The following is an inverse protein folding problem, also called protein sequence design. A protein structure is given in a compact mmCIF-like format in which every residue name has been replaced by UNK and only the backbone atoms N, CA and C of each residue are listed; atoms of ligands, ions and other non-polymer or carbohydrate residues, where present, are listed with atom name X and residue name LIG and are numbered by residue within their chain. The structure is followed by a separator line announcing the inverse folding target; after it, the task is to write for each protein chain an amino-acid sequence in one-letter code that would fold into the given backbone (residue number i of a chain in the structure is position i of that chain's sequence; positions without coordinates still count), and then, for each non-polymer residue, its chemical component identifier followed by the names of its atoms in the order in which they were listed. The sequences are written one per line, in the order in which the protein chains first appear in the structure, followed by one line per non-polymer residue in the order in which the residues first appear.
data_IF_068810388540
#
_entry.id   IF_068810388540
#
_cell.length_a   1.000
_cell.length_b   1.000
_cell.length_c   1.000
_cell.angle_alpha   90.00
_cell.angle_beta   90.00
_cell.angle_gamma   90.00
#
_symmetry.space_group_name_H-M   'P 1'
#
loop_
_entity.id
_entity.type
_entity.pdbx_description
1 polymer ?
#
# COMPACT_ATOMS: atom_id res chain seq x y z
N UNK A 1 -12.43 5.67 -15.67
CA UNK A 1 -10.45 6.63 -14.94
C UNK A 1 -9.46 5.46 -14.27
N UNK A 2 -8.52 5.12 -14.74
CA UNK A 2 -8.40 4.54 -14.12
C UNK A 2 -7.35 5.14 -12.69
N UNK A 3 -8.49 4.23 -11.65
CA UNK A 3 -7.71 4.42 -9.97
C UNK A 3 -6.41 4.16 -9.68
N UNK A 4 -5.73 5.43 -9.56
CA UNK A 4 -4.39 5.18 -9.85
C UNK A 4 -3.83 6.03 -8.80
N UNK A 5 -2.53 5.62 -7.71
CA UNK A 5 -2.64 6.73 -6.36
C UNK A 5 -1.33 7.79 -7.09
N UNK A 6 -1.87 8.89 -6.48
CA UNK A 6 -0.70 10.25 -6.65
C UNK A 6 0.86 9.64 -6.65
N UNK A 7 1.98 10.41 -7.61
CA UNK A 7 2.81 9.77 -6.89
C UNK A 7 3.62 9.92 -5.45
N UNK A 8 3.12 11.22 -5.12
CA UNK A 8 3.63 11.60 -3.63
C UNK A 8 2.80 10.49 -2.41
N UNK A 9 1.81 10.53 -2.93
CA UNK A 9 1.02 9.44 -2.03
C UNK A 9 2.30 7.72 -2.10
N UNK A 10 2.55 7.15 -3.14
CA UNK A 10 3.01 6.16 -3.23
C UNK A 10 4.33 6.15 -2.74
N UNK A 11 5.02 7.32 -2.97
CA UNK A 11 6.27 7.56 -2.42
C UNK A 11 6.44 7.48 -0.72
N UNK A 12 5.13 8.01 -0.21
CA UNK A 12 5.23 8.08 1.50
C UNK A 12 4.58 6.57 1.74
N UNK A 13 4.03 5.98 0.81
CA UNK A 13 4.02 4.51 1.59
C UNK A 13 5.06 3.96 1.42
N UNK A 14 5.76 3.96 0.23
CA UNK A 14 7.26 3.31 0.29
C UNK A 14 8.36 3.30 1.32
N UNK A 15 8.13 4.57 1.70
CA UNK A 15 9.01 5.12 3.10
C UNK A 15 8.40 4.55 4.35
N UNK A 16 7.14 4.54 4.14
CA UNK A 16 6.46 3.82 5.41
C UNK A 16 6.84 2.39 5.47
N UNK A 17 6.61 1.73 4.54
CA UNK A 17 6.71 0.22 4.61
C UNK A 17 7.86 -0.71 4.04
N UNK A 18 8.56 -0.12 3.55
CA UNK A 18 9.59 -0.94 2.98
C UNK A 18 10.59 -0.87 4.31
N UNK A 19 11.02 -0.05 4.94
CA UNK A 19 11.88 -0.71 6.20
C UNK A 19 11.42 -1.64 7.29
N UNK A 20 12.25 -2.48 7.33
CA UNK A 20 11.59 -3.95 7.77
C UNK A 20 11.38 -3.44 9.50
N UNK A 21 9.90 -3.68 9.75
CA UNK A 21 9.65 -3.57 11.12
C UNK A 21 9.66 -4.95 12.27
N UNK A 22 9.91 -4.40 13.38
CA UNK A 22 9.75 -5.33 14.42
C UNK A 22 8.80 -6.34 14.48
N UNK A 23 7.63 -5.25 14.43
CA UNK A 23 5.95 -6.20 14.41
C UNK A 23 5.45 -6.99 13.22
N UNK A 24 6.53 -6.76 12.27
CA UNK A 24 6.06 -7.48 10.85
C UNK A 24 4.92 -6.47 10.06
N UNK A 25 4.26 -5.71 10.55
CA UNK A 25 3.58 -5.03 10.17
C UNK A 25 4.28 -3.92 8.34
N UNK A 26 4.84 -4.50 7.84
CA UNK A 26 5.83 -3.98 6.74
C UNK A 26 5.02 -4.40 5.71
N UNK A 27 5.82 -4.15 4.39
CA UNK A 27 5.55 -4.82 3.26
C UNK A 27 5.21 -5.83 3.46
N UNK A 28 5.60 -7.10 3.59
CA UNK A 28 5.25 -8.38 3.99
C UNK A 28 3.52 -8.77 4.45
N UNK A 29 3.29 -7.93 5.26
CA UNK A 29 1.82 -8.20 5.87
C UNK A 29 1.15 -7.23 4.77
N UNK A 30 1.19 -6.30 4.51
CA UNK A 30 0.56 -5.57 3.07
C UNK A 30 0.56 -6.56 1.73
N UNK A 31 1.59 -7.44 1.70
CA UNK A 31 1.54 -8.84 0.39
C UNK A 31 0.25 -9.65 0.71
N UNK A 32 0.76 -10.23 2.23
CA UNK A 32 -0.43 -11.03 2.81
C UNK A 32 -1.43 -10.61 2.87
N UNK A 33 -1.88 -9.01 3.56
CA UNK A 33 -3.71 -8.59 2.95
C UNK A 33 -4.35 -8.28 1.65
N UNK A 34 -3.22 -8.22 0.58
CA UNK A 34 -3.69 -8.10 -0.57
C UNK A 34 -3.50 -9.64 -1.16
N UNK A 35 -3.49 -10.82 -0.77
CA UNK A 35 -3.26 -12.08 -1.04
C UNK A 35 -1.96 -12.40 -2.60
N UNK A 36 -0.89 -11.76 -2.10
CA UNK A 36 0.00 -11.50 -2.98
C UNK A 36 1.05 -11.75 -2.55
N UNK A 37 0.98 -12.89 -1.60
CA UNK A 37 1.87 -13.12 -0.49
C UNK A 37 3.11 -14.28 -1.08
N UNK A 38 2.16 -15.09 -2.25
CA UNK A 38 3.17 -16.05 -2.90
C UNK A 38 4.23 -15.77 -3.66
N UNK A 39 4.16 -14.19 -3.71
CA UNK A 39 5.26 -13.45 -4.43
C UNK A 39 6.48 -12.75 -3.38
N UNK A 40 6.24 -12.71 -2.21
CA UNK A 40 6.81 -12.47 -1.53
C UNK A 40 8.28 -12.62 -1.84
N UNK A 41 9.48 -13.47 -2.25
CA UNK A 41 10.93 -13.84 -2.42
C UNK A 41 10.93 -12.89 -3.65
N UNK A 42 10.00 -12.91 -4.30
CA UNK A 42 9.94 -12.07 -6.13
C UNK A 42 10.48 -10.46 -5.12
N UNK A 43 9.44 -9.82 -4.40
CA UNK A 43 9.25 -8.78 -4.25
C UNK A 43 10.18 -7.98 -3.05
N UNK A 44 11.33 -8.70 -1.92
CA UNK A 44 11.92 -9.43 -1.78
C UNK A 44 13.49 -8.47 -2.27
N UNK A 45 13.30 -9.30 -3.66
CA UNK A 45 14.86 -9.00 -4.35
C UNK A 45 14.48 -7.51 -5.41
N UNK A 46 13.47 -6.57 -4.85
CA UNK A 46 13.46 -5.60 -5.89
C UNK A 46 13.64 -3.98 -4.59
N UNK A 47 14.31 -3.01 -5.05
CA UNK A 47 14.82 -1.70 -4.25
C UNK A 47 13.82 -1.58 -3.75
N UNK A 48 12.34 -1.30 -3.75
CA UNK A 48 11.10 -1.13 -3.08
C UNK A 48 10.28 -2.09 -3.11
N UNK A 49 9.75 -2.90 -2.47
CA UNK A 49 9.12 -4.28 -2.28
C UNK A 49 7.49 -3.51 -1.57
N UNK A 50 7.16 -2.43 -1.32
CA UNK A 50 5.92 -1.84 -1.18
C UNK A 50 5.56 -1.44 -2.80
N UNK A 51 6.29 -0.60 -3.59
CA UNK A 51 6.09 -0.15 -4.81
C UNK A 51 5.47 -1.17 -5.58
N UNK A 52 6.09 -2.55 -5.92
CA UNK A 52 6.28 -3.05 -6.74
C UNK A 52 4.56 -3.98 -6.38
N UNK A 53 4.38 -4.18 -4.52
CA UNK A 53 2.50 -4.39 -4.31
C UNK A 53 2.07 -3.33 -4.64
N UNK A 54 1.85 -1.88 -4.64
CA UNK A 54 1.14 -1.14 -5.43
C UNK A 54 1.03 -1.31 -6.59
N UNK A 55 1.95 -1.34 -7.55
CA UNK A 55 1.62 -1.76 -8.97
C UNK A 55 1.01 -2.74 -9.04
N UNK A 56 0.93 -3.67 -8.50
CA UNK A 56 0.17 -5.47 -8.79
C UNK A 56 -0.90 -4.91 -8.81
N UNK A 57 -1.15 -4.14 -7.19
CA UNK A 57 -2.39 -3.61 -6.39
C UNK A 57 -3.29 -2.48 -7.75
N UNK A 58 -3.23 -1.73 -8.12
CA UNK A 58 -3.54 -0.73 -8.92
C UNK A 58 -3.36 -1.76 -10.35
N UNK A 59 -3.16 -2.51 -10.93
CA UNK A 59 -3.43 -3.40 -11.69
C UNK A 59 -4.44 -4.12 -11.51
N UNK A 60 -5.04 -4.33 -10.41
CA UNK A 60 -6.25 -5.30 -10.23
C UNK A 60 -7.40 -4.75 -9.95
N UNK A 61 -7.02 -3.56 -9.20
CA UNK A 61 -8.37 -2.67 -8.42
C UNK A 61 -8.62 -1.40 -9.14
N UNK A 62 -9.71 -1.41 -10.60
CA UNK A 62 -9.49 -0.78 -11.15
C UNK A 62 -11.02 0.35 -10.70
N UNK A 63 -11.71 0.07 -9.78
CA UNK A 63 -12.60 0.46 -8.37
C UNK A 63 -12.62 1.69 -7.99
N UNK A 64 -13.53 3.17 -8.03
CA UNK A 64 -13.25 3.54 -6.93
C UNK A 64 -13.31 3.71 -5.52
N UNK A 65 -13.95 2.61 -5.05
CA UNK A 65 -13.43 2.10 -3.87
C UNK A 65 -12.51 1.32 -3.28
N UNK A 66 -11.65 1.32 -4.20
CA UNK A 66 -10.48 0.28 -3.70
C UNK A 66 -9.16 1.36 -2.92
N UNK A 67 -9.16 2.62 -2.81
CA UNK A 67 -8.33 3.17 -2.56
C UNK A 67 -8.57 3.53 -0.95
N UNK A 68 -10.39 3.04 -0.55
CA UNK A 68 -11.19 3.12 0.44
C UNK A 68 -10.32 1.84 0.93
N UNK A 69 -10.58 0.67 0.89
CA UNK A 69 -10.19 -1.11 0.70
C UNK A 69 -8.64 -0.95 1.01
N UNK A 70 -7.63 -0.04 0.28
CA UNK A 70 -6.58 -0.27 0.88
C UNK A 70 -6.07 0.54 2.25
N UNK A 71 -6.74 1.85 2.07
CA UNK A 71 -6.80 2.23 3.81
C UNK A 71 -6.93 1.70 5.15
N UNK A 72 -8.30 0.59 5.21
CA UNK A 72 -8.71 -0.13 5.32
C UNK A 72 -7.80 -1.21 6.11
N UNK A 73 -7.32 -1.56 5.13
CA UNK A 73 -6.00 -2.83 5.21
C UNK A 73 -4.86 -2.40 6.13
N UNK A 74 -4.36 -0.51 5.66
CA UNK A 74 -3.23 -0.42 6.48
C UNK A 74 -3.97 0.26 7.64
N UNK A 75 -5.06 -0.01 8.23
CA UNK A 75 -5.80 0.38 9.74
C UNK A 75 -5.89 -0.98 10.40
N UNK A 76 -5.97 -1.79 9.64
CA UNK A 76 -6.24 -3.21 10.37
C UNK A 76 -4.73 -3.87 10.91
N UNK A 77 -3.77 -3.54 9.52
CA UNK A 77 -2.37 -4.06 9.98
C UNK A 77 -1.84 -2.97 10.91
N UNK A 78 -2.65 -1.88 12.09
CA UNK A 78 -1.70 -1.11 12.64
C UNK A 78 -1.04 0.11 12.00
N UNK A 79 -0.70 0.28 10.72
CA UNK A 79 -0.02 1.40 9.92
C UNK A 79 -1.25 2.31 9.79
N UNK A 80 -1.51 2.88 10.99
CA UNK A 80 -2.45 4.57 11.10
C UNK A 80 -1.63 5.43 10.58
N UNK A 81 -0.15 5.53 10.51
CA UNK A 81 0.45 6.87 9.78
C UNK A 81 0.44 6.50 8.08
N UNK A 82 0.24 5.36 7.76
CA UNK A 82 0.23 4.97 6.03
C UNK A 82 -0.96 5.27 5.81
N UNK A 83 -2.38 5.09 6.42
CA UNK A 83 -3.58 5.29 6.52
C UNK A 83 -4.11 6.76 6.68
N UNK A 84 -3.48 7.89 7.13
CA UNK A 84 -3.49 9.10 7.32
C UNK A 84 -2.76 9.61 6.12
N UNK A 85 -1.90 8.84 5.68
CA UNK A 85 -1.39 9.68 3.93
C UNK A 85 -2.64 9.47 3.19
N UNK A 86 -3.05 8.47 2.73
CA UNK A 86 -4.40 7.66 2.04
C UNK A 86 -5.63 9.50 2.57
N UNK A 87 -5.68 9.49 3.70
CA UNK A 87 -6.96 10.10 4.35
C UNK A 87 -6.77 11.90 3.57
N UNK A 88 -5.70 12.15 4.27
CA UNK A 88 -5.34 13.59 3.30
C UNK A 88 -5.09 13.95 2.26
N UNK A 89 -5.20 12.91 1.38
CA UNK A 89 -5.66 13.22 -0.02
C UNK A 89 -7.01 13.13 -0.37
N UNK A 90 -7.68 12.47 -0.37
CA UNK A 90 -8.96 11.81 -0.52
C UNK A 90 -9.87 13.14 0.42
N UNK A 91 -9.62 13.73 1.68
CA UNK A 91 -9.79 14.94 2.23
C UNK A 91 -9.49 16.11 1.43
N UNK A 92 -8.60 16.09 0.10
CA UNK A 92 -7.75 17.29 -0.82
C UNK A 92 -9.06 17.11 -1.37
N UNK A 93 -10.07 16.61 -1.91
CA UNK A 93 -11.13 16.30 -3.18
C UNK A 93 -12.36 17.23 -2.69
N UNK A 94 -12.27 17.45 -1.43
CA UNK A 94 -13.61 17.84 -0.62
C UNK A 94 -13.69 19.14 -0.85
#
# INVERSE_FOLDING_TARGET
MYCRLPPHIRHQLCLLLDPPNARGNDWRMLAQALTVDRYIIFFATKPSPTENILDLWEARHREETAVTDLMNILRVMGRMDAASVLEKDMGSWL
#
